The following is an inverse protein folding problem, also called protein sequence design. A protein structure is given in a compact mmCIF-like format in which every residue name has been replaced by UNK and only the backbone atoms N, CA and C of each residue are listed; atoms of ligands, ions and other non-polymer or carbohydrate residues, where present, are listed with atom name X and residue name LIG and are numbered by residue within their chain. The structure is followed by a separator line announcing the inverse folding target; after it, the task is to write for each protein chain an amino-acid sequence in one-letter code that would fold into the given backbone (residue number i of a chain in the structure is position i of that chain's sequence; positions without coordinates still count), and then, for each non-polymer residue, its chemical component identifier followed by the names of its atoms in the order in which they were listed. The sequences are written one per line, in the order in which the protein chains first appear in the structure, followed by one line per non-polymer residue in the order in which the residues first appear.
data_IF_336941844563
#
_entry.id   IF_336941844563
#
_cell.length_a   1.000
_cell.length_b   1.000
_cell.length_c   1.000
_cell.angle_alpha   90.00
_cell.angle_beta   90.00
_cell.angle_gamma   90.00
#
_symmetry.space_group_name_H-M   'P 1'
#
loop_
_entity.id
_entity.type
_entity.pdbx_description
1 polymer ?
#
# COMPACT_ATOMS: atom_id res chain seq x y z
N UNK A 1 -19.58 -4.63 -12.85
CA UNK A 1 -18.13 -4.30 -13.05
C UNK A 1 -18.12 -5.59 -11.20
N UNK A 2 -16.80 -5.98 -11.93
CA UNK A 2 -16.11 -7.01 -11.45
C UNK A 2 -15.42 -6.56 -9.87
N UNK A 3 -15.93 -7.06 -8.61
CA UNK A 3 -15.53 -6.82 -7.17
C UNK A 3 -14.54 -7.56 -7.62
N UNK A 4 -12.79 -6.96 -7.41
CA UNK A 4 -11.56 -7.52 -7.72
C UNK A 4 -11.08 -8.09 -6.22
N UNK A 5 -11.98 -8.12 -5.22
CA UNK A 5 -11.76 -8.39 -3.96
C UNK A 5 -11.20 -9.76 -3.65
N UNK A 6 -11.14 -10.74 -4.25
CA UNK A 6 -10.35 -12.16 -3.44
C UNK A 6 -9.20 -12.25 -4.42
N UNK A 7 -8.43 -11.39 -4.00
CA UNK A 7 -6.83 -11.41 -4.07
C UNK A 7 -6.15 -11.31 -2.33
N UNK A 8 -5.67 -12.35 -1.83
CA UNK A 8 -5.14 -12.41 -0.58
C UNK A 8 -3.20 -11.79 -0.91
N UNK A 9 -3.09 -10.49 -0.59
CA UNK A 9 -2.17 -9.70 -0.92
C UNK A 9 -0.89 -10.67 -0.02
N UNK A 10 0.01 -10.92 -1.29
CA UNK A 10 1.28 -11.37 -0.80
C UNK A 10 1.85 -10.45 -0.11
N UNK A 11 2.13 -10.37 0.56
CA UNK A 11 3.20 -8.97 1.50
C UNK A 11 4.70 -8.97 0.93
N UNK A 12 5.17 -9.88 1.38
CA UNK A 12 6.06 -10.62 0.92
C UNK A 12 7.09 -10.76 -0.77
N UNK A 13 5.99 -11.13 -1.46
CA UNK A 13 6.09 -10.72 -2.57
C UNK A 13 6.17 -9.15 -3.27
N UNK A 14 5.26 -8.49 -2.47
CA UNK A 14 4.90 -7.03 -2.93
C UNK A 14 6.50 -6.30 -2.11
N UNK A 15 6.56 -6.37 -1.36
CA UNK A 15 8.39 -5.64 -0.62
C UNK A 15 8.97 -6.15 -1.71
N UNK A 16 9.41 -7.65 -2.27
CA UNK A 16 10.62 -7.94 -2.76
C UNK A 16 10.29 -7.06 -4.42
N UNK A 17 9.21 -7.09 -5.08
CA UNK A 17 9.03 -6.50 -6.13
C UNK A 17 9.06 -4.92 -6.15
N UNK A 18 8.50 -4.68 -5.28
CA UNK A 18 8.71 -2.87 -4.80
C UNK A 18 10.22 -2.10 -4.43
N UNK A 19 11.01 -3.02 -3.96
CA UNK A 19 11.87 -2.75 -3.63
C UNK A 19 12.93 -3.24 -4.53
N UNK A 20 12.85 -3.55 -5.80
CA UNK A 20 13.34 -4.19 -7.25
C UNK A 20 13.02 -3.34 -7.75
N UNK A 21 11.69 -2.47 -8.11
CA UNK A 21 11.38 -1.53 -8.84
C UNK A 21 11.87 0.33 -8.61
N UNK A 22 11.56 0.50 -7.43
CA UNK A 22 12.16 1.52 -7.07
C UNK A 22 14.15 1.75 -6.62
N UNK A 23 14.74 0.61 -7.41
CA UNK A 23 16.49 0.40 -6.84
C UNK A 23 16.71 0.72 -5.44
N UNK A 24 15.89 0.26 -4.74
CA UNK A 24 16.02 -0.19 -3.19
C UNK A 24 16.05 -1.33 -2.01
N UNK A 25 17.93 -1.79 -2.53
CA UNK A 25 17.98 -2.90 -2.17
C UNK A 25 17.79 -2.95 -0.68
N UNK A 26 17.03 -3.93 -0.26
CA UNK A 26 16.93 -4.19 1.51
C UNK A 26 18.19 -4.99 1.96
N UNK A 27 18.32 -4.61 2.33
CA UNK A 27 19.65 -5.48 3.70
C UNK A 27 18.61 -6.18 4.38
N UNK A 28 19.14 -7.77 4.25
CA UNK A 28 18.24 -9.03 4.74
C UNK A 28 17.46 -8.88 6.15
N UNK A 29 19.00 -8.36 6.70
CA UNK A 29 18.14 -8.01 8.34
C UNK A 29 16.83 -7.01 8.58
N UNK A 30 16.43 -6.01 7.49
CA UNK A 30 15.90 -5.23 7.71
C UNK A 30 14.07 -5.72 7.10
N UNK A 31 14.27 -6.67 5.76
CA UNK A 31 13.11 -6.96 4.96
C UNK A 31 12.32 -7.50 5.68
N UNK A 32 12.59 -8.46 7.47
CA UNK A 32 11.22 -8.84 8.21
C UNK A 32 10.50 -7.74 8.91
N UNK A 33 10.69 -6.44 9.48
CA UNK A 33 10.55 -5.33 9.60
C UNK A 33 9.78 -4.32 8.51
N UNK A 34 10.25 -4.48 7.33
CA UNK A 34 9.68 -3.95 6.01
C UNK A 34 8.21 -4.61 6.24
N UNK A 35 8.04 -5.91 5.70
CA UNK A 35 7.04 -6.43 5.76
C UNK A 35 6.17 -6.23 6.81
N UNK A 36 6.36 -6.68 8.34
CA UNK A 36 5.67 -6.54 8.95
C UNK A 36 4.93 -5.08 9.25
N UNK A 37 5.75 -4.05 8.73
CA UNK A 37 4.74 -2.83 9.30
C UNK A 37 3.75 -2.90 7.58
N UNK A 38 4.16 -3.47 7.01
CA UNK A 38 3.59 -2.95 5.47
C UNK A 38 2.19 -4.18 5.36
N UNK A 39 2.16 -4.95 6.55
CA UNK A 39 0.94 -5.83 7.07
C UNK A 39 0.43 -4.95 7.91
N UNK A 40 1.10 -4.24 8.68
CA UNK A 40 -0.12 -3.53 9.79
C UNK A 40 -0.49 -2.00 8.92
N UNK A 41 0.00 -1.42 8.21
CA UNK A 41 -0.50 -0.59 7.22
C UNK A 41 -1.81 -0.54 6.17
N UNK A 42 -1.60 -1.88 5.97
CA UNK A 42 -2.56 -2.50 4.75
C UNK A 42 -3.72 -2.58 5.70
N UNK A 43 -3.83 -3.29 7.16
CA UNK A 43 -4.63 -2.90 7.99
C UNK A 43 -5.49 -2.13 8.31
N UNK A 44 -4.52 -1.18 8.38
CA UNK A 44 -5.45 0.62 8.83
C UNK A 44 -5.90 1.20 7.36
N UNK A 45 -5.37 0.79 6.30
CA UNK A 45 -5.50 1.13 5.14
C UNK A 45 -6.89 0.61 4.59
N UNK A 46 -7.74 -0.27 5.30
CA UNK A 46 -8.77 -0.95 4.74
C UNK A 46 -9.70 -0.31 5.57
N UNK A 47 -9.58 0.37 6.79
CA UNK A 47 -10.36 1.16 7.79
C UNK A 47 -10.68 2.50 6.41
N UNK A 48 -9.88 3.04 5.88
CA UNK A 48 -9.84 4.14 4.81
C UNK A 48 -10.78 3.67 3.51
N UNK A 49 -10.23 3.02 2.99
CA UNK A 49 -11.21 1.90 2.02
C UNK A 49 -12.56 1.84 1.78
N UNK A 50 -12.96 2.24 3.46
CA UNK A 50 -14.71 1.64 3.64
C UNK A 50 -14.93 2.92 3.50
N UNK A 51 -14.29 4.44 3.24
CA UNK A 51 -14.85 5.53 2.77
C UNK A 51 -15.51 5.70 1.41
N UNK A 52 -16.94 6.19 1.19
CA UNK A 52 -17.65 6.52 -0.04
C UNK A 52 -16.54 7.39 -0.52
N UNK A 53 -16.49 6.84 -1.75
CA UNK A 53 -15.26 8.17 -2.81
C UNK A 53 -16.64 8.70 -3.98
N UNK A 54 -16.75 10.03 -4.04
CA UNK A 54 -17.26 10.20 -5.46
C UNK A 54 -16.69 10.45 -6.45
N UNK A 55 -16.86 9.96 -7.83
CA UNK A 55 -16.28 10.13 -8.81
C UNK A 55 -15.81 11.50 -8.87
N UNK A 56 -16.24 12.62 -8.40
CA UNK A 56 -16.06 14.09 -8.67
C UNK A 56 -14.93 14.88 -7.69
N UNK A 57 -14.83 13.38 -6.85
CA UNK A 57 -13.81 14.02 -5.63
C UNK A 57 -12.42 14.50 -5.51
N UNK A 58 -11.84 15.49 -6.13
CA UNK A 58 -10.29 15.86 -6.50
C UNK A 58 -9.35 15.92 -4.90
N UNK A 59 -8.42 15.52 -5.12
CA UNK A 59 -7.53 15.89 -3.64
C UNK A 59 -7.35 17.15 -3.57
N UNK A 60 -7.17 17.12 -2.22
CA UNK A 60 -7.03 18.92 -1.23
C UNK A 60 -6.28 19.37 -2.11
N UNK A 61 -6.57 20.70 -2.61
CA UNK A 61 -5.95 21.72 -3.61
C UNK A 61 -4.79 22.51 -2.55
N UNK A 62 -4.98 22.13 -1.58
CA UNK A 62 -3.45 23.33 -0.71
C UNK A 62 -1.91 23.30 -0.51
N UNK A 63 -1.39 22.93 -1.67
CA UNK A 63 -0.15 23.58 -1.37
C UNK A 63 -0.09 25.55 -1.13
N UNK A 64 0.44 25.43 -0.54
CA UNK A 64 0.89 26.95 -0.09
C UNK A 64 2.37 27.14 0.00
N UNK A 65 3.29 27.98 -0.82
CA UNK A 65 4.28 28.02 -1.22
C UNK A 65 5.10 28.64 -0.59
#
# INVERSE_FOLDING_TARGET
MTNSTDRNLDVALLVDQMAWMLELPLHPDYRPGVIANLERTATIAQLVMEFPIADEIEAAPTFQP
#
